data_IF_144794592314
#
_entry.id   IF_144794592314
#
_cell.length_a   1.000
_cell.length_b   1.000
_cell.length_c   1.000
_cell.angle_alpha   90.00
_cell.angle_beta   90.00
_cell.angle_gamma   90.00
#
_symmetry.space_group_name_H-M   'P 1'
#
loop_
_entity.id
_entity.type
_entity.pdbx_description
1 polymer ?
#
# COMPACT_ATOMS: atom_id res chain seq x y z
N UNK A 1 -13.64 0.39 10.13
CA UNK A 1 -12.39 0.08 9.57
C UNK A 1 -11.60 1.21 9.28
N UNK A 2 -12.25 2.64 9.07
CA UNK A 2 -11.43 3.88 8.78
C UNK A 2 -10.51 3.89 9.90
N UNK A 3 -10.61 3.92 11.25
CA UNK A 3 -9.93 4.08 12.62
C UNK A 3 -9.01 3.07 12.46
N UNK A 4 -8.97 1.79 12.16
CA UNK A 4 -7.69 1.03 12.25
C UNK A 4 -6.80 1.03 11.08
N UNK A 5 -6.76 2.23 10.13
CA UNK A 5 -6.06 2.16 9.04
C UNK A 5 -4.57 3.06 9.89
N UNK A 6 -3.19 2.80 9.56
CA UNK A 6 -2.07 2.87 10.21
C UNK A 6 -1.31 3.38 9.11
N UNK A 7 -1.66 4.77 8.72
CA UNK A 7 -0.50 5.10 7.62
C UNK A 7 0.63 5.63 8.07
N UNK A 8 1.14 5.74 9.04
CA UNK A 8 2.80 5.57 9.14
C UNK A 8 3.44 4.17 9.49
N UNK A 9 2.79 3.41 8.99
CA UNK A 9 3.33 2.43 8.54
C UNK A 9 3.33 1.76 6.75
N UNK A 10 4.03 1.41 6.13
CA UNK A 10 4.20 1.24 4.87
C UNK A 10 5.29 0.51 4.09
N UNK A 11 5.23 -0.35 3.30
CA UNK A 11 6.14 -0.93 2.35
C UNK A 11 6.32 -0.72 0.86
N UNK A 12 7.76 -0.02 0.67
CA UNK A 12 8.63 0.36 -0.69
C UNK A 12 8.88 -0.75 -1.34
N UNK A 13 8.43 -1.33 -2.77
CA UNK A 13 9.18 -2.09 -3.53
C UNK A 13 9.64 -1.56 -4.24
N UNK A 14 11.16 -2.14 -4.59
CA UNK A 14 12.16 -1.90 -5.30
C UNK A 14 12.46 -3.08 -6.00
N UNK A 15 11.35 -2.42 -7.60
CA UNK A 15 11.31 -3.20 -8.79
C UNK A 15 11.40 -4.45 -8.58
N UNK A 16 9.73 -4.96 -7.61
CA UNK A 16 9.53 -6.25 -7.61
C UNK A 16 8.58 -6.52 -8.93
N UNK A 17 9.08 -7.22 -9.87
CA UNK A 17 8.47 -7.69 -11.51
C UNK A 17 7.27 -8.30 -11.30
N UNK A 18 7.09 -9.35 -10.68
CA UNK A 18 5.46 -10.19 -10.88
C UNK A 18 4.77 -9.84 -10.08
N UNK A 19 3.73 -9.13 -10.75
CA UNK A 19 2.31 -8.98 -10.59
C UNK A 19 1.79 -10.08 -9.35
N UNK A 20 2.28 -11.23 -9.48
CA UNK A 20 1.06 -11.97 -7.87
C UNK A 20 2.07 -11.50 -6.75
N UNK A 21 3.09 -11.33 -6.99
CA UNK A 21 3.67 -10.68 -5.65
C UNK A 21 3.51 -9.80 -5.14
N UNK A 22 3.62 -8.55 -5.99
CA UNK A 22 3.19 -7.49 -5.82
C UNK A 22 1.47 -7.21 -5.34
N UNK A 23 0.69 -8.09 -5.86
CA UNK A 23 -0.86 -8.05 -5.64
C UNK A 23 -1.17 -8.86 -3.94
N UNK A 24 0.13 -9.87 -4.28
CA UNK A 24 -0.22 -10.54 -2.58
C UNK A 24 0.49 -9.79 -1.64
N UNK A 25 1.43 -8.63 -1.52
CA UNK A 25 1.87 -7.67 -0.57
C UNK A 25 1.07 -6.81 -0.44
N UNK A 26 -0.40 -6.27 -1.83
CA UNK A 26 -1.12 -5.17 -1.44
C UNK A 26 -2.34 -5.60 -0.43
N UNK A 27 -2.28 -6.93 -0.81
CA UNK A 27 -3.68 -7.68 0.16
C UNK A 27 -3.42 -8.05 1.76
N UNK A 28 -1.72 -7.96 1.74
CA UNK A 28 -0.96 -8.32 2.95
C UNK A 28 -1.49 -7.22 3.73
N UNK A 29 -0.73 -5.86 2.68
CA UNK A 29 -1.00 -4.26 3.59
C UNK A 29 -2.61 -3.92 3.74
N UNK A 30 -3.55 -4.40 2.83
CA UNK A 30 -4.39 -4.22 3.71
C UNK A 30 -5.11 -4.81 4.58
N UNK A 31 -4.54 -5.87 5.14
CA UNK A 31 -4.96 -6.88 6.15
C UNK A 31 -4.37 -6.61 7.51
N UNK A 32 -3.55 -5.81 6.96
CA UNK A 32 -2.89 -5.78 8.73
C UNK A 32 -3.11 -3.98 8.68
N UNK A 33 -3.61 -2.93 7.56
CA UNK A 33 -4.78 -2.03 7.80
C UNK A 33 -3.83 -0.39 7.33
N UNK A 34 -2.77 -0.59 6.18
CA UNK A 34 -1.79 -0.23 5.46
C UNK A 34 -2.69 0.67 4.57
N UNK A 35 -2.62 1.47 4.50
CA UNK A 35 -3.76 2.59 3.30
C UNK A 35 -3.06 2.93 2.39
N UNK A 36 -1.46 2.62 2.11
CA UNK A 36 -0.82 3.24 0.94
C UNK A 36 0.55 2.59 0.78
N UNK A 37 0.87 1.74 0.05
CA UNK A 37 2.47 1.63 -0.24
C UNK A 37 2.96 2.00 -1.09
N UNK A 38 4.13 2.03 -1.22
CA UNK A 38 5.27 2.60 -2.37
C UNK A 38 5.54 1.93 -3.69
N UNK A 39 6.28 2.45 -4.66
CA UNK A 39 7.24 1.71 -5.44
C UNK A 39 8.24 2.16 -6.21
N UNK A 40 9.20 1.83 -6.40
CA UNK A 40 10.01 2.18 -7.43
C UNK A 40 10.06 1.60 -8.95
N UNK A 41 9.26 2.55 -9.92
CA UNK A 41 8.86 1.73 -10.76
C UNK A 41 8.16 2.78 -11.84
N UNK A 42 8.18 3.03 -12.87
CA UNK A 42 7.68 3.79 -14.03
C UNK A 42 6.41 3.46 -13.82
N UNK A 43 5.48 4.35 -13.64
CA UNK A 43 3.93 4.24 -13.31
C UNK A 43 3.02 3.86 -14.67
N UNK A 44 3.28 3.75 -15.61
CA UNK A 44 2.86 2.61 -16.77
C UNK A 44 3.07 1.43 -16.43
N UNK A 45 4.15 1.00 -16.06
CA UNK A 45 4.21 -0.74 -15.56
C UNK A 45 3.66 -0.61 -14.71
N UNK A 46 3.68 -0.15 -13.38
CA UNK A 46 2.62 -0.67 -12.79
C UNK A 46 1.76 -0.51 -12.62
N UNK A 47 0.60 0.47 -13.14
CA UNK A 47 -0.61 0.19 -13.86
C UNK A 47 -1.04 -1.17 -14.40
N UNK A 48 -0.32 -1.87 -15.29
CA UNK A 48 -0.38 -3.54 -15.50
C UNK A 48 0.02 -4.07 -14.50
N UNK A 49 0.55 -3.94 -13.56
CA UNK A 49 0.46 -4.96 -12.42
C UNK A 49 -0.26 -5.01 -11.34
N UNK A 50 -0.64 -3.78 -11.08
CA UNK A 50 -2.00 -3.57 -9.92
C UNK A 50 -3.25 -3.49 -11.08
N UNK A 51 -3.61 -3.99 -11.81
CA UNK A 51 -5.11 -4.70 -12.46
C UNK A 51 -6.23 -4.59 -11.35
N UNK A 52 -7.25 -4.19 -11.59
CA UNK A 52 -8.31 -4.37 -10.96
C UNK A 52 -8.84 -5.75 -10.46
N UNK A 53 -8.51 -6.58 -11.00
CA UNK A 53 -9.59 -7.97 -11.11
C UNK A 53 -8.80 -8.74 -9.56
N UNK A 54 -8.58 -8.00 -8.36
CA UNK A 54 -8.45 -8.82 -7.22
C UNK A 54 -8.54 -8.28 -6.20
N UNK A 55 -9.75 -7.16 -6.23
CA UNK A 55 -10.38 -6.82 -5.57
C UNK A 55 -10.18 -5.80 -3.99
N UNK A 56 -8.95 -6.52 -3.80
CA UNK A 56 -7.97 -5.66 -2.61
C UNK A 56 -7.44 -4.55 -2.88
N UNK A 57 -6.96 -4.43 -4.20
CA UNK A 57 -6.21 -3.14 -4.97
C UNK A 57 -6.97 -1.88 -4.76
N UNK A 58 -8.43 -1.76 -4.29
CA UNK A 58 -9.39 -0.93 -3.82
C UNK A 58 -8.92 -0.31 -3.28
N UNK A 59 -8.44 -0.68 -1.78
CA UNK A 59 -8.40 -0.30 -0.73
C UNK A 59 -6.99 0.69 -0.24
N UNK A 60 -6.22 -0.10 -0.81
CA UNK A 60 -4.22 0.33 -0.89
C UNK A 60 -4.03 1.26 -2.03
N UNK A 61 -3.44 2.71 -1.80
CA UNK A 61 -2.94 3.29 -2.78
C UNK A 61 -1.34 2.88 -3.18
N UNK A 62 -0.84 2.80 -4.20
CA UNK A 62 0.29 2.23 -5.04
C UNK A 62 0.70 3.56 -5.11
N UNK A 63 1.67 4.15 -4.46
CA UNK A 63 2.51 6.11 -5.03
C UNK A 63 3.63 5.17 -5.80
N UNK A 64 3.63 5.65 -7.13
CA UNK A 64 5.06 5.92 -7.54
C UNK A 64 6.18 6.16 -6.95
N UNK A 65 7.75 6.31 -7.41
CA UNK A 65 8.90 7.39 -7.26
C UNK A 65 9.92 7.20 -8.43
N UNK A 66 10.46 8.09 -8.79
CA UNK A 66 11.46 7.57 -9.90
C UNK A 66 12.65 7.01 -9.47
N UNK A 67 13.02 7.25 -8.17
CA UNK A 67 13.66 7.13 -7.55
C UNK A 67 13.97 6.59 -6.14
N UNK A 68 14.38 5.63 -5.99
CA UNK A 68 14.74 4.79 -4.38
C UNK A 68 14.84 6.01 -3.74
N UNK A 69 15.70 6.96 -4.05
CA UNK A 69 16.64 7.86 -3.28
C UNK A 69 15.28 9.05 -2.86
N UNK A 70 14.18 9.52 -3.76
CA UNK A 70 12.69 10.20 -3.58
C UNK A 70 12.13 9.62 -2.61
N UNK A 71 12.11 8.51 -3.10
CA UNK A 71 11.15 7.75 -2.10
C UNK A 71 11.59 7.24 -0.52
N UNK A 72 13.15 7.21 -0.05
CA UNK A 72 13.45 7.51 1.29
C UNK A 72 13.06 8.79 1.76
N UNK A 73 13.42 9.70 0.87
CA UNK A 73 13.55 11.12 1.29
C UNK A 73 11.83 11.54 1.77
N UNK A 74 11.00 11.01 0.90
CA UNK A 74 9.49 11.24 1.22
C UNK A 74 9.52 10.44 2.75
N UNK A 75 9.66 9.35 2.96
CA UNK A 75 9.40 8.90 4.55
C UNK A 75 10.03 9.31 5.61
N UNK A 76 11.49 9.68 4.98
CA UNK A 76 11.97 10.70 6.39
C UNK A 76 11.41 12.08 6.52
N UNK A 77 10.89 12.43 5.61
CA UNK A 77 10.00 13.38 5.81
C UNK A 77 8.48 13.36 6.90
N UNK A 78 8.31 12.25 6.91
CA UNK A 78 6.97 12.02 7.39
C UNK A 78 7.78 11.03 9.02
N UNK A 79 8.91 11.36 9.17
CA UNK A 79 9.88 10.69 10.24
C UNK A 79 9.43 9.59 10.71
N UNK A 80 9.76 8.56 9.48
CA UNK A 80 9.29 7.00 9.22
C UNK A 80 10.99 6.44 9.35
N UNK A 81 11.42 5.64 10.35
CA UNK A 81 12.34 4.63 10.06
C UNK A 81 12.53 3.77 8.62
N UNK A 82 13.68 3.42 7.69
CA UNK A 82 13.36 3.34 6.77
C UNK A 82 14.25 1.26 6.80
N UNK A 83 13.43 0.94 7.13
CA UNK A 83 14.18 -0.98 7.19
C UNK A 83 14.41 -1.23 5.95
N UNK A 84 15.85 -1.56 5.54
CA UNK A 84 15.85 -2.67 4.22
C UNK A 84 16.05 -3.90 4.74
N UNK A 85 15.21 -4.73 3.99
CA UNK A 85 15.55 -6.46 3.82
C UNK A 85 17.23 -7.20 3.26
N UNK A 86 17.66 -7.11 3.94
CA UNK A 86 18.90 -7.54 3.23
C UNK A 86 19.97 -8.53 4.39
N UNK A 87 20.17 -9.43 3.48
CA UNK A 87 21.40 -10.01 4.41
C UNK A 87 22.68 -9.98 4.66
N UNK A 88 23.09 -9.29 5.89
CA UNK A 88 24.06 -8.66 6.13
C UNK A 88 24.36 -8.95 7.48
N UNK A 89 25.85 -9.54 8.06
CA UNK A 89 26.42 -9.21 9.33
C UNK A 89 25.61 -8.33 10.05
N UNK A 90 25.23 -7.18 9.92
CA UNK A 90 25.02 -5.99 10.57
C UNK A 90 23.37 -6.12 10.49
N UNK A 91 22.59 -7.33 9.85
CA UNK A 91 21.02 -7.47 9.75
C UNK A 91 20.68 -7.92 11.02
N UNK A 92 19.81 -7.10 11.73
CA UNK A 92 18.92 -7.45 12.80
C UNK A 92 17.67 -8.92 12.43
N UNK A 93 17.39 -9.56 13.60
CA UNK A 93 16.27 -10.01 13.64
C UNK A 93 15.05 -9.35 13.04
N UNK A 94 14.06 -9.57 12.04
CA UNK A 94 12.40 -8.26 11.91
C UNK A 94 12.09 -8.33 13.04
N UNK A 95 12.03 -9.55 13.88
CA UNK A 95 11.07 -9.24 15.95
C UNK A 95 11.75 -8.50 16.32
N UNK A 96 12.75 -7.71 16.51
CA UNK A 96 13.36 -6.86 17.38
C UNK A 96 13.14 -5.09 17.19
N UNK A 97 12.88 -5.05 15.72
CA UNK A 97 12.05 -3.72 15.84
C UNK A 97 11.26 -3.19 16.45
N UNK A 98 11.06 -2.27 16.70
CA UNK A 98 10.05 -1.38 17.21
C UNK A 98 8.92 -1.01 16.21
N UNK A 99 8.24 -1.91 15.65
CA UNK A 99 7.01 -1.33 14.42
C UNK A 99 5.92 -0.39 15.09
N UNK A 100 5.88 0.25 16.61
CA UNK A 100 4.82 0.88 17.05
C UNK A 100 5.71 2.60 16.72
N UNK A 101 6.59 2.98 16.60
CA UNK A 101 7.50 3.68 15.34
C UNK A 101 6.75 3.91 14.30
N UNK A 102 6.48 5.37 13.47
CA UNK A 102 6.42 5.61 11.87
C UNK A 102 7.28 4.49 11.15
N UNK A 103 6.89 3.46 10.26
CA UNK A 103 8.07 2.69 9.26
C UNK A 103 7.73 2.47 8.12
N UNK A 104 8.82 2.76 7.45
CA UNK A 104 8.39 2.05 6.09
C UNK A 104 9.39 0.95 5.80
N UNK A 105 9.19 -0.22 5.24
CA UNK A 105 9.98 -1.76 5.11
C UNK A 105 10.36 -1.70 3.81
N UNK A 106 11.24 -1.05 3.24
CA UNK A 106 11.71 -1.53 2.04
C UNK A 106 12.16 -3.20 1.45
N UNK A 107 11.44 -3.67 0.32
CA UNK A 107 11.61 -4.37 0.01
C UNK A 107 12.02 -5.10 -1.85
N UNK A 108 12.77 -5.75 -2.13
CA UNK A 108 13.41 -5.78 -3.43
C UNK A 108 13.17 -7.58 -4.22
N UNK A 109 14.02 -7.48 -5.32
CA UNK A 109 13.23 -8.35 -6.09
C UNK A 109 14.20 -9.56 -5.44
N UNK A 110 13.47 -10.98 -6.23
CA UNK A 110 13.99 -12.23 -5.50
C UNK A 110 15.10 -12.68 -5.55
N UNK A 111 15.84 -12.16 -7.22
CA UNK A 111 17.04 -12.89 -7.10
C UNK A 111 18.31 -11.39 -7.05
N UNK A 112 18.11 -10.60 -6.83
CA UNK A 112 18.93 -9.14 -7.02
C UNK A 112 19.07 -8.34 -5.40
N UNK A 113 17.71 -9.03 -4.44
CA UNK A 113 17.82 -8.00 -3.46
C UNK A 113 17.21 -6.36 -3.78
N UNK A 114 17.57 -5.46 -2.78
CA UNK A 114 17.66 -4.44 -2.79
C UNK A 114 18.79 -3.46 -3.37
N UNK A 115 18.86 -2.74 -4.21
CA UNK A 115 19.70 -1.41 -4.62
C UNK A 115 20.89 -1.41 -3.46
N UNK A 116 22.16 -1.02 -4.30
CA UNK A 116 23.29 -0.88 -3.15
C UNK A 116 22.72 1.01 -2.54
N UNK A 117 22.16 1.61 -3.14
CA UNK A 117 21.83 3.09 -2.72
C UNK A 117 20.63 2.87 -2.01
N UNK A 118 19.27 2.16 -2.07
CA UNK A 118 18.38 1.94 -0.70
C UNK A 118 19.90 1.16 0.27
N UNK A 119 20.52 0.17 0.35
CA UNK A 119 21.03 -0.25 1.30
C UNK A 119 22.15 1.17 2.18
N UNK A 120 22.90 1.78 1.54
CA UNK A 120 23.52 3.03 1.44
C UNK A 120 22.63 3.61 2.64
N UNK A 121 20.95 3.94 2.50
CA UNK A 121 20.28 5.04 2.29
C UNK A 121 19.44 4.32 3.76
N UNK A 122 19.12 2.90 4.05
CA UNK A 122 18.21 2.66 4.97
C UNK A 122 18.99 2.89 6.12
N UNK A 123 18.50 3.28 7.55
CA UNK A 123 18.53 3.26 8.94
C UNK A 123 18.96 1.43 9.60
N UNK A 124 18.56 0.89 8.69
CA UNK A 124 18.80 -0.44 9.45
C UNK A 124 18.32 -1.69 8.64
N UNK A 125 18.94 -2.84 8.48
CA UNK A 125 19.18 -3.81 7.38
C UNK A 125 17.96 -4.98 8.61
N UNK A 126 17.01 -5.78 8.52
CA UNK A 126 16.11 -6.70 8.83
C UNK A 126 16.39 -7.91 7.85
N UNK A 127 16.28 -9.23 8.81
CA UNK A 127 15.87 -10.40 8.03
C UNK A 127 14.93 -11.39 8.66
N UNK A 128 14.24 -11.93 7.86
CA UNK A 128 13.92 -13.02 8.43
C UNK A 128 14.56 -14.38 8.63
N UNK A 129 14.66 -15.17 10.23
CA UNK A 129 15.90 -15.91 10.12
C UNK A 129 15.59 -16.90 9.37
N UNK A 130 16.53 -17.47 8.79
CA UNK A 130 16.10 -18.92 8.29
C UNK A 130 16.84 -20.22 9.22
N UNK A 131 16.32 -21.23 9.30
CA UNK A 131 16.42 -22.20 9.79
C UNK A 131 17.34 -23.85 9.10
N UNK A 132 16.74 -23.69 7.86
CA UNK A 132 16.87 -24.53 6.76
C UNK A 132 17.72 -24.19 5.57
N UNK A 133 17.87 -24.97 4.43
CA UNK A 133 19.07 -24.74 3.84
C UNK A 133 18.47 -23.83 2.28
N UNK A 134 17.48 -23.39 3.20
CA UNK A 134 16.91 -22.02 2.13
C UNK A 134 17.78 -20.41 2.16
N UNK A 135 18.13 -19.68 1.25
CA UNK A 135 18.90 -18.27 1.73
C UNK A 135 17.68 -17.24 1.66
N UNK A 136 16.40 -17.28 0.90
CA UNK A 136 15.74 -16.31 0.91
C UNK A 136 14.32 -17.04 0.82
N UNK A 137 12.98 -16.11 1.29
CA UNK A 137 11.73 -16.38 1.26
C UNK A 137 11.21 -15.75 -0.02
N UNK A 138 9.88 -16.08 -0.94
CA UNK A 138 9.49 -14.78 -1.63
C UNK A 138 9.01 -14.07 -1.13
N UNK A 139 9.26 -12.93 -2.14
CA UNK A 139 9.16 -11.33 -1.06
C UNK A 139 7.33 -11.45 -0.62
N UNK A 140 6.66 -11.79 -1.09
CA UNK A 140 5.51 -11.64 -0.67
C UNK A 140 5.11 -12.94 0.93
N UNK A 141 5.77 -13.31 0.79
CA UNK A 141 5.81 -14.04 2.23
C UNK A 141 6.64 -13.62 3.29
N UNK A 142 7.57 -12.75 3.13
CA UNK A 142 8.76 -12.20 3.61
C UNK A 142 8.07 -10.67 4.20
N UNK A 143 7.31 -10.29 3.57
CA UNK A 143 6.47 -8.91 3.60
C UNK A 143 5.05 -9.45 4.81
N UNK A 144 4.67 -10.41 4.21
CA UNK A 144 3.73 -10.94 5.55
C UNK A 144 4.23 -11.14 6.44
N UNK A 145 4.99 -12.01 7.16
CA UNK A 145 5.55 -12.20 8.06
C UNK A 145 6.29 -10.98 9.35
N UNK A 146 6.48 -9.94 8.75
CA UNK A 146 7.17 -8.63 8.89
C UNK A 146 6.11 -7.72 9.36
N UNK A 147 5.11 -7.76 8.07
CA UNK A 147 4.01 -6.80 8.51
C UNK A 147 2.45 -7.62 9.80
N UNK A 148 2.99 -8.91 9.58
CA UNK A 148 2.20 -9.39 10.91
C UNK A 148 2.92 -9.49 12.21
N UNK A 149 3.90 -8.93 12.19
CA UNK A 149 5.03 -8.88 13.35
C UNK A 149 4.30 -7.70 13.65
N UNK A 150 4.54 -6.40 12.28
CA UNK A 150 4.52 -5.22 12.92
C UNK A 150 2.70 -4.85 13.57
N UNK A 151 1.82 -5.59 12.76
CA UNK A 151 0.80 -5.75 13.50
C UNK A 151 0.53 -5.95 14.71
N UNK A 152 1.11 -7.13 15.13
CA UNK A 152 1.16 -7.48 16.18
C UNK A 152 1.61 -6.56 17.16
N UNK A 153 2.34 -5.90 17.33
CA UNK A 153 3.14 -5.12 18.18
C UNK A 153 2.12 -3.86 18.22
N UNK A 154 1.67 -3.28 17.09
CA UNK A 154 0.86 -2.11 17.22
C UNK A 154 -0.52 -2.35 17.64
N UNK A 155 -1.42 -3.74 17.64
CA UNK A 155 -2.33 -3.86 18.26
C UNK A 155 -2.31 -4.60 19.80
N UNK A 156 -1.04 -4.77 20.28
CA UNK A 156 -0.32 -4.69 21.70
C UNK A 156 -0.51 -3.24 22.12
N UNK A 157 -0.06 -2.51 21.18
CA UNK A 157 0.17 -1.21 22.25
C UNK A 157 -1.10 -0.22 21.70
N UNK A 158 -2.23 -1.01 21.48
CA UNK A 158 -3.43 0.08 21.15
C UNK A 158 -4.10 0.55 19.79
N UNK A 159 -2.84 0.36 18.97
CA UNK A 159 -3.08 1.47 17.85
C UNK A 159 -4.15 1.08 16.60
N UNK A 160 -4.72 -0.14 17.00
CA UNK A 160 -5.90 -0.29 16.67
C UNK A 160 -6.93 -0.36 16.96
N UNK A 161 -7.30 0.65 18.36
CA UNK A 161 -8.62 1.00 19.60
C UNK A 161 -8.62 1.96 19.31
N UNK A 162 -8.26 2.97 17.97
CA UNK A 162 -8.90 4.27 18.05
C UNK A 162 -9.91 4.65 17.71
N UNK A 163 -10.86 5.74 18.38
CA UNK A 163 -12.50 6.44 18.41
C UNK A 163 -12.23 6.68 16.27
N UNK A 164 -10.92 8.03 16.39
CA UNK A 164 -10.85 8.23 14.88
C UNK A 164 -9.80 7.78 14.06
N UNK A 165 -10.09 8.05 12.93
CA UNK A 165 -8.87 7.98 11.78
C UNK A 165 -7.82 8.86 11.91
N UNK A 166 -6.69 7.84 11.70
CA UNK A 166 -5.63 8.82 11.73
C UNK A 166 -5.18 9.21 9.88
N UNK A 167 -6.16 8.78 9.02
CA UNK A 167 -6.20 9.23 7.82
C UNK A 167 -6.61 11.04 8.00
N UNK A 168 -6.09 11.78 7.34
CA UNK A 168 -6.75 12.98 6.70
C UNK A 168 -8.64 12.65 6.49
N UNK A 169 -9.78 14.19 6.70
CA UNK A 169 -10.47 13.60 6.03
C UNK A 169 -10.62 13.67 4.32
N UNK A 170 -9.54 14.33 3.73
CA UNK A 170 -9.51 13.37 2.12
C UNK A 170 -8.99 12.59 2.11
N UNK A 171 -7.87 11.78 2.66
CA UNK A 171 -7.50 10.56 2.25
C UNK A 171 -8.51 9.45 2.76
N UNK A 172 -9.37 9.61 3.54
CA UNK A 172 -10.69 8.99 4.08
C UNK A 172 -11.55 9.03 2.37
N UNK A 173 -11.49 10.40 2.34
CA UNK A 173 -12.29 9.85 0.68
C UNK A 173 -12.03 9.72 -0.58
N UNK A 174 -10.68 9.88 -0.39
CA UNK A 174 -9.95 9.12 -1.73
C UNK A 174 -9.98 7.71 -1.03
N UNK A 175 -10.19 6.82 -0.41
CA UNK A 175 -9.98 5.60 -0.09
C UNK A 175 -11.83 5.00 0.19
N UNK A 176 -12.86 5.92 -0.10
CA UNK A 176 -14.00 5.68 0.47
C UNK A 176 -14.69 5.56 -1.46
N UNK A 177 -13.69 6.69 -2.03
CA UNK A 177 -14.58 6.58 -3.39
C UNK A 177 -13.66 5.70 -4.70
N UNK A 178 -12.40 5.38 -4.13
CA UNK A 178 -11.74 4.32 -4.85
C UNK A 178 -12.09 3.45 -4.69
N UNK A 179 -12.23 2.69 -3.89
CA UNK A 179 -12.18 1.37 -3.14
C UNK A 179 -13.71 1.12 -3.06
N UNK A 180 -14.37 1.83 -2.94
CA UNK A 180 -15.98 1.69 -2.75
C UNK A 180 -16.51 1.72 -4.18
N UNK A 181 -15.88 2.37 -5.35
CA UNK A 181 -16.50 2.99 -6.19
C UNK A 181 -15.46 2.69 -7.54
N UNK A 182 -14.85 1.43 -7.60
CA UNK A 182 -13.25 1.75 -8.24
C UNK A 182 -13.21 1.75 -10.07
N UNK A 183 -14.76 1.44 -10.43
CA UNK A 183 -15.13 1.80 -12.16
C UNK A 183 -15.12 3.28 -11.86
N UNK A 184 -16.20 3.55 -11.32
CA UNK A 184 -16.28 5.36 -11.17
C UNK A 184 -14.99 6.28 -11.21
N UNK A 185 -14.18 5.83 -10.18
CA UNK A 185 -13.07 6.21 -10.15
C UNK A 185 -11.94 6.58 -11.33
N UNK A 186 -12.20 5.38 -11.89
CA UNK A 186 -11.15 4.78 -13.20
C UNK A 186 -11.76 6.08 -14.15
N UNK A 187 -13.37 6.16 -14.60
CA UNK A 187 -14.08 6.88 -15.41
C UNK A 187 -13.77 8.63 -15.31
N UNK A 188 -13.94 8.67 -13.91
CA UNK A 188 -14.03 10.11 -13.21
C UNK A 188 -12.48 10.85 -13.61
N UNK A 189 -11.46 9.84 -13.25
CA UNK A 189 -9.71 10.34 -13.65
C UNK A 189 -9.55 10.09 -15.01
N UNK A 190 -9.72 9.46 -15.78
CA UNK A 190 -10.08 9.24 -17.27
C UNK A 190 -10.78 10.60 -18.16
N UNK A 191 -11.61 11.51 -17.60
CA UNK A 191 -12.08 12.54 -18.04
C UNK A 191 -11.91 13.67 -17.31
N UNK A 192 -11.18 13.64 -16.13
CA UNK A 192 -10.33 14.44 -15.69
C UNK A 192 -11.57 15.65 -14.55
N UNK A 193 -12.40 14.60 -14.24
CA UNK A 193 -13.38 14.89 -13.34
C UNK A 193 -12.94 15.35 -11.68
N UNK A 194 -13.72 16.06 -11.06
CA UNK A 194 -13.32 16.62 -9.23
C UNK A 194 -13.81 15.23 -8.63
N UNK A 195 -13.15 14.66 -7.77
CA UNK A 195 -13.98 13.76 -6.74
C UNK A 195 -15.10 14.08 -6.39
N UNK A 196 -16.09 13.17 -6.42
CA UNK A 196 -17.16 12.94 -5.48
C UNK A 196 -16.78 13.04 -4.02
N UNK A 197 -18.23 13.46 -3.23
CA UNK A 197 -18.47 13.76 -1.72
C UNK A 197 -18.61 12.14 -1.31
N UNK A 198 -18.41 11.64 -0.38
CA UNK A 198 -19.22 9.73 0.01
C UNK A 198 -19.68 10.21 1.33
N UNK A 199 -20.99 10.21 1.66
CA UNK A 199 -21.26 10.71 2.76
C UNK A 199 -21.19 9.26 3.57
N UNK A 200 -21.90 9.34 5.04
CA UNK A 200 -21.94 8.62 6.09
C UNK A 200 -22.42 7.13 5.78
N UNK A 201 -23.24 7.24 4.71
CA UNK A 201 -23.97 6.14 4.31
C UNK A 201 -23.00 5.42 3.15
N UNK A 202 -22.21 5.94 2.95
CA UNK A 202 -21.22 5.15 1.48
C UNK A 202 -21.59 5.57 0.55
N UNK A 203 -22.81 6.48 0.27
CA UNK A 203 -23.15 7.16 -0.77
C UNK A 203 -22.81 8.04 -1.71
N UNK A 204 -22.42 7.96 -2.87
CA UNK A 204 -22.17 9.04 -3.80
C UNK A 204 -23.17 10.49 -3.63
N UNK A 205 -22.10 12.13 -3.14
CA UNK A 205 -22.85 12.99 -2.87
C UNK A 205 -22.18 14.24 -4.30
N UNK A 206 -22.60 13.89 -5.38
CA UNK A 206 -21.91 14.73 -6.85
C UNK A 206 -23.52 15.44 -7.57
N UNK A 207 -23.00 16.46 -7.43
CA UNK A 207 -23.82 17.76 -8.27
C UNK A 207 -24.37 16.78 -9.81
N UNK A 208 -25.94 17.28 -10.54
CA UNK A 208 -26.59 16.83 -11.66
C UNK A 208 -25.46 16.76 -12.59
N UNK A 209 -24.42 17.55 -12.76
CA UNK A 209 -23.61 17.82 -13.99
C UNK A 209 -22.41 16.74 -13.84
N UNK A 210 -22.08 16.44 -12.50
CA UNK A 210 -21.03 15.41 -12.51
C UNK A 210 -21.53 13.83 -13.10
N UNK A 211 -23.09 14.01 -13.05
CA UNK A 211 -23.52 12.62 -13.46
C UNK A 211 -23.48 12.70 -14.67
N UNK A 212 -24.00 13.69 -15.08
CA UNK A 212 -24.02 13.73 -16.98
C UNK A 212 -23.03 13.91 -17.49
N UNK A 213 -22.00 14.14 -17.15
CA UNK A 213 -20.42 13.87 -17.66
C UNK A 213 -19.83 12.68 -17.32
N UNK A 214 -20.25 11.75 -16.44
CA UNK A 214 -19.85 10.82 -15.89
C UNK A 214 -20.56 9.74 -17.20
N UNK A 215 -21.25 9.66 -17.83
CA UNK A 215 -21.76 9.39 -18.90
C UNK A 215 -21.99 7.73 -19.14
N UNK A 216 -22.29 6.51 -18.40
CA UNK A 216 -22.21 5.19 -18.29
C UNK A 216 -22.97 4.83 -19.71
N UNK A 217 -22.37 4.31 -20.73
CA UNK A 217 -23.24 3.31 -21.84
C UNK A 217 -23.71 2.10 -20.69
N UNK A 218 -25.44 1.93 -21.44
CA UNK A 218 -25.80 1.08 -20.73
C UNK A 218 -25.22 -0.32 -20.60
N UNK A 219 -24.36 -0.64 -21.36
CA UNK A 219 -23.53 -2.04 -20.74
C UNK A 219 -22.46 -1.66 -19.59
N UNK A 220 -22.14 -0.50 -19.64
CA UNK A 220 -21.45 -0.39 -18.13
C UNK A 220 -22.30 -0.15 -16.91
N UNK A 221 -23.37 0.28 -17.04
CA UNK A 221 -24.18 -0.04 -16.02
C UNK A 221 -24.95 -0.86 -15.38
N UNK A 222 -25.00 -1.64 -16.80
CA UNK A 222 -25.62 -3.37 -16.21
C UNK A 222 -24.20 -4.02 -15.35
N UNK A 223 -23.18 -3.85 -15.63
CA UNK A 223 -22.16 -4.23 -14.83
C UNK A 223 -22.05 -3.92 -13.02
N UNK A 224 -22.60 -2.73 -13.12
CA UNK A 224 -22.87 -2.28 -11.83
C UNK A 224 -23.67 -3.12 -11.42
N UNK A 225 -24.86 -2.93 -11.78
CA UNK A 225 -25.86 -3.08 -11.26
C UNK A 225 -25.78 -4.81 -10.99
N UNK A 226 -24.94 -6.09 -11.05
CA UNK A 226 -24.76 -7.02 -11.22
C UNK A 226 -23.80 -7.50 -9.55
N UNK A 227 -23.10 -6.38 -8.91
CA UNK A 227 -22.63 -6.20 -7.82
C UNK A 227 -23.11 -6.08 -6.76
N UNK A 228 -24.54 -5.88 -6.79
CA UNK A 228 -25.26 -5.84 -6.07
C UNK A 228 -25.57 -7.16 -5.17
#
# INVERSE_FOLDING_TARGET
>A
MMAMRQPDLTVCLEEVHKSHNVAAVIRTADAVGIPKIHAIWPEEKMRMLVSPAAGSNSWVNVNTHPTIADAINTFRAQGMQVLATHLSDKAVDFREIDYTQPTCIIMGQEKTGISPEAIALADQYIIVPMMGMVQSLNVSVASALILYEAQRQRQAAGMYNRTESALTAEEQQILLFEGGYPVLAEVSRRKGLPRPYINDRGEIEAPDSWWAEMQMTQKQLRKFKLTE
#
